data_IF_211230671821
#
_entry.id   IF_211230671821
#
_cell.length_a   1.000
_cell.length_b   1.000
_cell.length_c   1.000
_cell.angle_alpha   90.00
_cell.angle_beta   90.00
_cell.angle_gamma   90.00
#
_symmetry.space_group_name_H-M   'P 1'
#
loop_
_entity.id
_entity.type
_entity.pdbx_description
1 polymer ?
#
# COMPACT_ATOMS: atom_id res chain seq x y z
N UNK A 1 6.32 10.28 -15.76
CA UNK A 1 6.58 9.84 -14.21
C UNK A 1 5.97 9.98 -13.44
N UNK A 2 5.04 11.31 -13.03
CA UNK A 2 4.67 11.85 -11.66
C UNK A 2 2.87 11.56 -11.97
N UNK A 3 2.22 10.95 -13.18
CA UNK A 3 1.53 10.63 -12.84
C UNK A 3 0.74 8.87 -12.89
N UNK A 4 1.79 8.05 -13.11
CA UNK A 4 1.39 6.41 -13.26
C UNK A 4 0.72 6.21 -11.82
N UNK A 5 2.02 6.07 -10.86
CA UNK A 5 1.18 5.52 -9.74
C UNK A 5 0.12 6.21 -8.88
N UNK A 6 0.20 7.42 -9.09
CA UNK A 6 -1.43 8.36 -8.15
C UNK A 6 -2.38 7.52 -8.84
N UNK A 7 -2.05 7.69 -10.75
CA UNK A 7 -3.27 7.27 -11.10
C UNK A 7 -3.83 5.88 -10.98
N UNK A 8 -3.39 4.59 -10.96
CA UNK A 8 -3.58 3.49 -10.51
C UNK A 8 -3.96 3.21 -9.07
N UNK A 9 -3.73 4.23 -7.65
CA UNK A 9 -4.28 4.19 -6.75
C UNK A 9 -6.08 5.28 -6.45
N UNK A 10 -5.71 5.69 -7.31
CA UNK A 10 -7.36 6.94 -7.64
C UNK A 10 -8.60 5.95 -8.66
N UNK A 11 -7.96 5.05 -9.54
CA UNK A 11 -9.11 4.47 -10.39
C UNK A 11 -9.72 3.24 -9.49
N UNK A 12 -8.70 2.56 -8.46
CA UNK A 12 -8.77 1.26 -8.11
C UNK A 12 -9.92 1.39 -6.83
N UNK A 13 -9.52 2.49 -6.21
CA UNK A 13 -10.50 3.02 -5.06
C UNK A 13 -12.07 3.25 -5.40
N UNK A 14 -11.90 3.46 -6.51
CA UNK A 14 -13.74 4.29 -7.04
C UNK A 14 -14.55 3.43 -7.57
N UNK A 15 -13.95 1.79 -8.02
CA UNK A 15 -14.86 0.96 -8.12
C UNK A 15 -15.41 -0.36 -7.48
N UNK A 16 -14.24 -0.42 -6.42
CA UNK A 16 -14.46 -1.87 -5.35
C UNK A 16 -15.52 -1.49 -4.25
N UNK A 17 -15.78 -0.29 -3.85
CA UNK A 17 -16.49 -0.05 -2.76
C UNK A 17 -18.13 0.19 -3.06
N UNK A 18 -18.66 0.01 -4.19
CA UNK A 18 -20.04 0.26 -4.53
C UNK A 18 -20.60 -1.13 -4.43
N UNK A 19 -19.97 -2.20 -3.88
CA UNK A 19 -20.50 -3.21 -3.96
C UNK A 19 -20.77 -3.79 -2.25
N UNK A 20 -20.40 -3.33 -1.37
CA UNK A 20 -20.60 -3.33 -0.07
C UNK A 20 -21.74 -2.71 0.78
N UNK A 21 -22.74 -2.37 0.13
CA UNK A 21 -24.22 -2.03 0.47
C UNK A 21 -25.49 -2.62 0.20
N UNK A 22 -25.79 -3.53 0.66
CA UNK A 22 -27.24 -4.26 0.36
C UNK A 22 -27.68 -4.94 2.23
N UNK A 23 -28.32 -4.16 2.66
CA UNK A 23 -29.35 -4.41 3.15
C UNK A 23 -29.35 -5.41 4.75
N UNK A 24 -29.49 -4.95 6.04
CA UNK A 24 -29.88 -5.63 6.93
C UNK A 24 -30.49 -5.06 7.61
N UNK A 25 -31.54 -4.81 7.74
CA UNK A 25 -33.11 -4.17 8.72
C UNK A 25 -32.79 -5.14 10.38
N UNK A 26 -32.47 -3.99 11.09
CA UNK A 26 -32.01 -4.18 12.51
C UNK A 26 -33.33 -3.95 13.48
N UNK A 27 -33.73 -4.99 13.85
CA UNK A 27 -34.55 -5.16 15.00
C UNK A 27 -34.28 -4.48 16.70
N UNK A 28 -34.30 -3.85 17.28
CA UNK A 28 -33.97 -3.50 18.51
C UNK A 28 -33.99 -4.74 19.84
N UNK A 29 -33.63 -4.95 20.34
CA UNK A 29 -32.91 -5.44 21.75
C UNK A 29 -32.17 -4.96 22.52
N UNK A 30 -32.33 -4.59 23.41
CA UNK A 30 -31.42 -3.73 24.53
C UNK A 30 -30.71 -4.67 25.35
N UNK A 31 -29.47 -5.10 25.43
CA UNK A 31 -28.77 -6.08 25.85
C UNK A 31 -27.63 -4.98 25.67
N UNK A 32 -26.90 -4.66 27.03
CA UNK A 32 -25.82 -3.88 27.08
C UNK A 32 -24.18 -4.81 27.09
N UNK A 33 -23.60 -4.59 26.40
CA UNK A 33 -22.36 -5.54 26.18
C UNK A 33 -21.28 -4.81 26.72
N UNK A 34 -20.46 -5.79 27.54
CA UNK A 34 -19.32 -5.39 28.58
C UNK A 34 -17.98 -4.57 27.99
N UNK A 35 -17.53 -3.79 28.92
CA UNK A 35 -16.74 -2.95 27.92
C UNK A 35 -15.58 -3.73 27.36
N UNK A 36 -14.76 -4.57 27.75
CA UNK A 36 -14.31 -6.12 27.43
C UNK A 36 -14.82 -6.87 25.98
N UNK A 37 -15.81 -6.95 25.99
CA UNK A 37 -16.42 -7.51 24.82
C UNK A 37 -16.52 -6.64 23.67
N UNK A 38 -17.07 -5.41 23.77
CA UNK A 38 -17.13 -4.24 23.35
C UNK A 38 -15.35 -4.39 22.51
N UNK A 39 -14.10 -4.16 23.08
CA UNK A 39 -13.04 -4.17 22.85
C UNK A 39 -12.64 -5.40 21.68
N UNK A 40 -12.98 -6.30 22.25
CA UNK A 40 -12.75 -7.47 21.56
C UNK A 40 -13.63 -7.80 20.22
N UNK A 41 -14.93 -7.00 20.25
CA UNK A 41 -15.23 -6.23 18.75
C UNK A 41 -14.53 -5.71 17.78
N UNK A 42 -14.60 -4.61 18.54
CA UNK A 42 -13.10 -3.49 18.06
C UNK A 42 -12.32 -4.16 17.66
N UNK A 43 -11.07 -5.17 18.36
CA UNK A 43 -10.10 -5.55 17.69
C UNK A 43 -10.36 -6.64 16.67
N UNK A 44 -11.30 -7.62 16.63
CA UNK A 44 -11.41 -8.47 15.63
C UNK A 44 -11.65 -7.60 14.40
N UNK A 45 -12.65 -6.43 14.08
CA UNK A 45 -12.82 -5.85 13.29
C UNK A 45 -11.54 -5.45 12.63
N UNK A 46 -10.84 -4.51 13.50
CA UNK A 46 -9.55 -3.59 13.22
C UNK A 46 -8.76 -5.00 12.07
N UNK A 47 -8.35 -6.03 13.19
CA UNK A 47 -7.63 -6.89 12.74
C UNK A 47 -7.87 -7.50 10.82
N UNK A 48 -9.37 -8.16 10.80
CA UNK A 48 -9.74 -8.41 10.08
C UNK A 48 -9.61 -7.66 8.75
N UNK A 49 -10.33 -6.24 8.89
CA UNK A 49 -10.10 -5.09 7.67
C UNK A 49 -8.86 -4.99 7.83
N UNK A 50 -8.02 -4.51 8.65
CA UNK A 50 -6.08 -4.37 8.31
C UNK A 50 -5.55 -5.62 7.77
N UNK A 51 -6.23 -6.73 7.70
CA UNK A 51 -5.86 -8.20 6.72
C UNK A 51 -6.19 -8.21 5.23
N UNK A 52 -7.22 -7.80 4.73
CA UNK A 52 -8.17 -7.42 3.85
C UNK A 52 -7.50 -6.13 2.83
N UNK A 53 -7.10 -5.50 3.41
CA UNK A 53 -6.99 -3.75 2.72
C UNK A 53 -5.75 -4.32 2.54
N UNK A 54 -4.42 -4.76 3.73
CA UNK A 54 -3.52 -5.04 3.21
C UNK A 54 -3.01 -6.13 1.93
N UNK A 55 -3.99 -7.15 1.91
CA UNK A 55 -4.47 -8.38 0.74
C UNK A 55 -4.96 -7.31 -0.77
N UNK A 56 -5.73 -6.40 -0.81
CA UNK A 56 -6.05 -5.70 -1.72
C UNK A 56 -4.70 -4.80 -2.57
N UNK A 57 -4.28 -4.16 -1.31
CA UNK A 57 -3.46 -2.89 -1.56
C UNK A 57 -2.30 -3.49 -2.25
N UNK A 58 -1.95 -4.80 -1.58
CA UNK A 58 -0.29 -5.35 -2.13
C UNK A 58 -0.96 -6.18 -3.48
N UNK A 59 -2.35 -6.57 -3.57
CA UNK A 59 -2.45 -7.08 -5.34
C UNK A 59 -2.19 -5.67 -5.87
N UNK A 60 -2.47 -4.76 -6.09
CA UNK A 60 -2.99 -3.88 -7.24
C UNK A 60 -0.90 -2.64 -6.96
N UNK A 61 -0.40 -3.29 -5.72
CA UNK A 61 0.82 -2.66 -5.62
C UNK A 61 1.94 -3.89 -6.83
N UNK A 62 1.39 -5.19 -6.69
CA UNK A 62 1.94 -5.83 -7.62
C UNK A 62 1.54 -6.26 -9.48
N UNK A 63 0.50 -5.85 -9.27
CA UNK A 63 0.29 -5.21 -10.85
C UNK A 63 1.52 -3.76 -11.39
N UNK A 64 1.04 -3.17 -10.56
CA UNK A 64 1.76 -1.86 -10.61
C UNK A 64 3.23 -2.00 -10.86
N UNK A 65 3.70 -2.51 -10.27
CA UNK A 65 5.29 -2.96 -10.51
C UNK A 65 5.65 -4.13 -11.92
N UNK A 66 4.87 -4.44 -12.23
CA UNK A 66 4.84 -4.54 -14.00
C UNK A 66 5.49 -3.76 -14.58
N UNK A 67 5.17 -2.70 -14.36
CA UNK A 67 4.96 -1.63 -15.09
C UNK A 67 6.37 -0.59 -14.83
N UNK A 68 7.25 -1.14 -13.57
CA UNK A 68 8.73 -0.30 -12.93
C UNK A 68 9.68 -1.25 -14.61
N UNK A 69 9.09 -1.86 -15.22
CA UNK A 69 10.23 -3.00 -16.07
C UNK A 69 10.83 -1.68 -17.22
N UNK A 70 9.37 -1.35 -17.70
CA UNK A 70 9.92 -0.27 -18.71
C UNK A 70 10.35 0.57 -18.35
N UNK A 71 10.11 1.79 -17.79
CA UNK A 71 10.20 2.63 -17.11
C UNK A 71 11.67 2.96 -16.29
N UNK A 72 12.29 2.19 -15.55
CA UNK A 72 13.46 1.90 -14.98
C UNK A 72 14.78 1.46 -16.19
N UNK A 73 13.92 0.76 -17.10
CA UNK A 73 15.71 0.20 -18.03
C UNK A 73 15.76 0.98 -19.44
N UNK A 74 14.08 1.36 -19.22
CA UNK A 74 14.31 2.43 -20.96
C UNK A 74 14.43 1.47 -22.12
N UNK A 75 14.23 2.18 -23.23
CA UNK A 75 14.02 1.00 -24.59
C UNK A 75 15.55 0.68 -24.97
N UNK A 76 16.48 1.77 -25.29
CA UNK A 76 17.63 1.48 -25.49
C UNK A 76 19.12 1.17 -24.42
N UNK A 77 18.37 -0.10 -23.35
CA UNK A 77 19.18 -0.83 -22.67
C UNK A 77 19.85 -1.77 -22.77
N UNK A 78 21.45 -2.16 -23.15
CA UNK A 78 21.89 -3.30 -23.33
C UNK A 78 22.44 -3.85 -22.16
N UNK A 79 21.84 -4.96 -21.32
CA UNK A 79 21.64 -5.05 -20.25
C UNK A 79 20.60 -6.51 -20.04
N UNK A 80 21.24 -7.67 -19.98
CA UNK A 80 20.78 -9.22 -19.61
C UNK A 80 19.20 -9.27 -19.34
N UNK A 81 18.54 -9.92 -19.90
CA UNK A 81 16.76 -9.92 -19.55
C UNK A 81 17.10 -10.53 -17.82
N UNK A 82 17.68 -11.47 -17.73
CA UNK A 82 17.75 -12.32 -16.62
C UNK A 82 18.08 -11.09 -15.56
N UNK A 83 19.36 -10.01 -15.53
CA UNK A 83 19.41 -9.10 -14.92
C UNK A 83 18.14 -8.31 -14.72
N UNK A 84 17.73 -7.92 -15.67
CA UNK A 84 16.45 -7.18 -15.78
C UNK A 84 15.51 -7.75 -14.73
N UNK A 85 15.09 -8.91 -15.02
CA UNK A 85 14.20 -9.60 -13.83
C UNK A 85 14.36 -9.35 -13.12
N UNK A 86 15.45 -10.06 -12.32
CA UNK A 86 16.23 -9.58 -10.84
C UNK A 86 15.97 -8.51 -9.92
N UNK A 87 16.50 -7.82 -10.91
CA UNK A 87 16.06 -6.22 -10.15
C UNK A 87 14.80 -5.76 -10.01
N UNK A 88 14.02 -6.23 -11.30
CA UNK A 88 12.59 -5.59 -11.38
C UNK A 88 11.84 -6.34 -9.97
N UNK A 89 11.94 -7.48 -10.05
CA UNK A 89 11.47 -8.35 -8.98
C UNK A 89 11.96 -7.76 -7.49
N UNK A 90 13.03 -7.52 -7.74
CA UNK A 90 14.11 -7.16 -5.85
C UNK A 90 12.72 -6.01 -5.56
N UNK A 91 12.93 -4.92 -6.29
CA UNK A 91 12.88 -3.68 -5.90
C UNK A 91 10.98 -3.56 -6.19
N UNK A 92 10.20 -4.12 -6.63
CA UNK A 92 9.37 -4.47 -7.01
C UNK A 92 8.84 -4.86 -5.61
N UNK A 93 9.22 -6.03 -5.12
CA UNK A 93 8.83 -6.74 -3.50
C UNK A 93 9.25 -5.37 -2.77
N UNK A 94 10.42 -4.93 -2.54
CA UNK A 94 10.51 -3.58 -1.84
C UNK A 94 9.52 -2.42 -2.03
N UNK A 95 9.30 -2.06 -2.88
CA UNK A 95 8.59 -1.24 -3.23
C UNK A 95 7.15 -1.27 -2.19
N UNK A 96 6.77 -2.64 -2.82
CA UNK A 96 5.22 -3.30 -1.92
C UNK A 96 5.15 -3.15 -0.56
N UNK A 97 6.56 -4.09 -0.10
CA UNK A 97 6.64 -3.62 1.08
C UNK A 97 6.72 -2.42 1.89
N UNK A 98 8.13 -1.40 1.63
CA UNK A 98 7.34 -0.28 2.55
C UNK A 98 6.52 0.48 1.88
N UNK A 99 5.43 0.36 1.08
CA UNK A 99 4.12 1.14 0.34
C UNK A 99 2.90 0.47 2.13
N UNK A 100 3.61 -0.64 2.14
CA UNK A 100 2.36 -1.14 2.80
C UNK A 100 2.62 -1.06 4.41
N UNK A 101 3.90 -0.92 4.87
CA UNK A 101 4.18 -0.85 6.17
C UNK A 101 4.26 0.82 6.40
N UNK A 102 4.17 1.25 5.53
CA UNK A 102 3.97 2.67 5.96
C UNK A 102 2.65 3.93 5.62
N UNK A 103 1.84 2.95 4.73
CA UNK A 103 0.56 3.42 4.20
C UNK A 103 -0.63 3.10 5.60
N UNK A 104 -0.31 2.21 6.52
CA UNK A 104 -0.76 1.61 7.83
C UNK A 104 -2.40 2.02 7.61
N UNK A 105 -2.99 0.89 7.42
CA UNK A 105 -4.76 1.50 7.49
C UNK A 105 -5.57 1.53 8.99
N UNK A 106 -6.21 2.84 8.74
CA UNK A 106 -6.81 2.74 10.17
C UNK A 106 -7.99 3.00 9.91
N UNK A 107 -9.26 2.09 11.14
CA UNK A 107 -10.14 1.67 10.97
C UNK A 107 -10.55 2.82 12.27
N UNK A 108 -11.19 3.32 12.02
CA UNK A 108 -12.20 4.16 13.09
C UNK A 108 -13.56 4.04 13.10
N UNK A 109 -13.43 3.27 14.44
CA UNK A 109 -15.03 2.62 15.21
C UNK A 109 -15.89 3.96 15.46
N UNK A 110 -17.40 4.13 14.68
CA UNK A 110 -18.34 5.06 15.46
C UNK A 110 -19.10 4.91 16.38
N UNK A 111 -19.36 3.59 16.12
CA UNK A 111 -20.85 2.82 16.72
C UNK A 111 -20.63 1.54 17.08
N UNK A 112 -20.63 0.89 17.92
CA UNK A 112 -21.23 -0.51 18.14
C UNK A 112 -22.57 -0.74 18.64
N UNK A 113 -23.66 -1.09 17.66
CA UNK A 113 -24.86 -1.29 18.02
C UNK A 113 -25.46 -2.93 18.49
N UNK A 114 -25.71 -3.40 19.44
CA UNK A 114 -26.30 -4.96 19.66
C UNK A 114 -27.27 -4.95 19.08
N UNK A 115 -27.54 -6.55 18.03
CA UNK A 115 -28.42 -6.96 17.70
C UNK A 115 -29.50 -7.71 18.31
N UNK A 116 -28.36 -8.91 18.90
CA UNK A 116 -28.52 -9.84 19.92
C UNK A 116 -27.18 -10.01 20.82
N UNK A 117 -27.45 -11.37 21.83
CA UNK A 117 -26.17 -11.15 22.34
C UNK A 117 -25.26 -11.92 21.34
N UNK A 118 -25.01 -12.91 20.48
CA UNK A 118 -24.14 -12.88 19.85
C UNK A 118 -24.10 -12.53 18.10
N UNK A 119 -24.73 -10.85 18.26
CA UNK A 119 -24.68 -10.24 17.05
C UNK A 119 -24.58 -8.92 17.58
N UNK A 120 -23.59 -8.24 16.85
CA UNK A 120 -23.29 -6.85 16.85
C UNK A 120 -23.52 -5.79 15.49
N UNK A 121 -23.72 -5.09 15.33
CA UNK A 121 -24.00 -4.20 14.03
C UNK A 121 -22.47 -2.99 14.21
N UNK A 122 -21.68 -2.86 13.98
CA UNK A 122 -20.62 -2.60 13.88
C UNK A 122 -20.08 -0.83 12.83
N UNK A 123 -20.50 0.14 13.12
CA UNK A 123 -20.03 1.53 12.20
C UNK A 123 -18.87 1.98 12.09
N UNK A 124 -17.98 2.35 11.25
CA UNK A 124 -16.91 2.55 10.79
C UNK A 124 -16.26 3.59 9.48
N UNK A 125 -15.62 4.11 9.88
CA UNK A 125 -14.83 4.40 8.65
C UNK A 125 -13.47 3.63 8.28
N UNK A 126 -12.81 3.51 7.47
CA UNK A 126 -11.51 2.98 7.39
C UNK A 126 -10.58 4.50 6.66
N UNK A 127 -9.39 4.86 7.18
CA UNK A 127 -8.88 5.92 6.78
C UNK A 127 -7.25 5.22 6.11
N UNK A 128 -6.69 6.20 5.03
CA UNK A 128 -5.57 5.67 4.87
C UNK A 128 -4.52 7.54 4.91
N UNK A 129 -3.23 7.13 4.89
CA UNK A 129 -2.51 8.40 4.37
C UNK A 129 -2.71 8.72 3.18
N UNK A 130 -2.45 9.87 3.22
CA UNK A 130 -2.76 10.87 1.90
C UNK A 130 -1.47 10.71 1.20
N UNK A 131 -1.06 9.76 0.35
CA UNK A 131 -0.21 9.41 -0.48
C UNK A 131 -0.24 10.50 -1.73
N UNK A 132 -1.35 10.80 -2.18
CA UNK A 132 -1.32 12.26 -2.97
C UNK A 132 -0.65 13.49 -2.61
N UNK A 133 0.13 13.15 -1.68
CA UNK A 133 0.68 14.67 -1.04
C UNK A 133 2.48 14.22 -1.58
N UNK A 134 2.65 12.72 -1.99
CA UNK A 134 4.59 12.84 -2.26
C UNK A 134 4.32 13.41 -3.46
N UNK A 135 5.48 14.12 -3.54
CA UNK A 135 5.72 14.53 -4.53
C UNK A 135 7.39 14.56 -4.70
N UNK A 136 7.53 14.05 -5.74
CA UNK A 136 8.97 13.36 -6.58
C UNK A 136 10.01 14.88 -6.88
N UNK A 137 9.70 16.02 -6.04
CA UNK A 137 10.61 17.46 -6.73
C UNK A 137 11.98 17.09 -6.41
N UNK A 138 12.69 16.33 -5.22
CA UNK A 138 14.12 16.13 -5.10
C UNK A 138 15.15 15.65 -5.60
N UNK A 139 14.58 15.55 -6.70
CA UNK A 139 15.23 14.52 -8.36
C UNK A 139 16.90 14.87 -8.19
N UNK A 140 17.64 16.30 -8.11
CA UNK A 140 18.56 16.87 -8.23
C UNK A 140 19.12 16.36 -7.31
N UNK A 141 18.56 16.39 -5.74
CA UNK A 141 19.22 15.97 -4.13
C UNK A 141 19.62 14.14 -4.53
N UNK A 142 18.58 13.53 -5.15
CA UNK A 142 18.43 11.97 -5.28
C UNK A 142 19.67 11.87 -6.16
N UNK A 143 20.34 12.44 -7.56
CA UNK A 143 21.11 12.51 -8.38
C UNK A 143 22.57 12.53 -7.70
N UNK A 144 22.75 13.64 -6.82
CA UNK A 144 23.71 14.02 -6.00
C UNK A 144 24.28 12.41 -5.02
N UNK A 145 23.50 12.33 -4.40
CA UNK A 145 23.04 11.05 -3.57
C UNK A 145 23.83 9.25 -4.34
N UNK A 146 23.44 9.18 -5.52
CA UNK A 146 23.88 8.43 -6.23
C UNK A 146 25.07 8.96 -7.06
N UNK A 147 25.11 9.73 -7.50
CA UNK A 147 26.60 9.89 -7.85
C UNK A 147 27.86 9.48 -6.70
N UNK A 148 27.53 9.98 -5.32
CA UNK A 148 28.63 9.86 -4.32
C UNK A 148 28.93 8.59 -4.12
N UNK A 149 27.52 8.55 -4.30
CA UNK A 149 27.87 6.58 -3.38
C UNK A 149 28.30 5.82 -4.52
N UNK A 150 28.32 6.20 -5.67
CA UNK A 150 29.04 5.29 -7.00
C UNK A 150 30.28 5.64 -7.51
N UNK A 151 30.82 6.89 -6.82
CA UNK A 151 31.86 7.70 -6.85
C UNK A 151 32.26 7.92 -7.79
N UNK A 152 31.22 8.53 -9.09
CA UNK A 152 30.94 9.45 -10.10
C UNK A 152 30.87 11.10 -9.90
N UNK A 153 31.72 11.32 -10.89
CA UNK A 153 31.79 12.56 -11.01
C UNK A 153 30.28 13.65 -11.60
N UNK A 154 29.63 13.05 -12.41
CA UNK A 154 28.69 13.55 -13.11
C UNK A 154 27.31 12.23 -14.00
N UNK A 155 26.29 12.57 -14.65
CA UNK A 155 25.69 11.65 -14.86
C UNK A 155 26.23 11.13 -16.39
N UNK A 156 27.15 11.70 -17.06
CA UNK A 156 27.48 11.41 -18.20
C UNK A 156 28.07 10.09 -18.16
N UNK A 157 29.55 9.98 -16.89
CA UNK A 157 29.93 8.96 -16.92
C UNK A 157 28.97 7.48 -16.52
N UNK A 158 27.84 7.91 -15.82
CA UNK A 158 26.80 6.80 -15.57
C UNK A 158 26.29 6.39 -17.26
N UNK A 159 25.79 7.01 -18.13
CA UNK A 159 25.25 6.78 -18.97
C UNK A 159 26.10 6.40 -20.28
N UNK A 160 27.65 7.09 -20.14
CA UNK A 160 28.61 5.84 -20.86
C UNK A 160 28.73 4.43 -20.36
N UNK A 161 28.39 3.97 -19.28
CA UNK A 161 28.93 2.97 -18.68
C UNK A 161 27.45 1.84 -19.36
N UNK A 162 26.02 2.45 -18.72
CA UNK A 162 24.98 2.33 -19.41
C UNK A 162 24.69 2.07 -20.70
N UNK A 163 25.58 2.89 -21.76
CA UNK A 163 25.51 2.56 -23.02
C UNK A 163 26.62 1.57 -23.78
N UNK A 164 27.56 1.79 -23.21
CA UNK A 164 28.46 0.80 -23.16
C UNK A 164 28.37 -0.87 -23.43
N UNK A 165 29.60 -1.83 -23.91
CA UNK A 165 29.52 -3.23 -23.50
C UNK A 165 29.94 -3.34 -22.35
N UNK A 166 29.60 -2.67 -21.19
CA UNK A 166 30.48 -3.18 -19.81
C UNK A 166 29.46 -4.04 -19.23
N UNK A 167 30.41 -4.75 -18.32
CA UNK A 167 29.71 -5.88 -17.70
C UNK A 167 28.28 -5.69 -17.07
N UNK A 168 27.43 -6.28 -17.07
CA UNK A 168 26.61 -6.36 -16.94
C UNK A 168 26.23 -6.11 -14.87
N UNK A 169 26.97 -6.72 -13.86
CA UNK A 169 27.38 -6.55 -12.95
C UNK A 169 27.97 -4.67 -12.48
N UNK A 170 28.74 -4.11 -13.54
CA UNK A 170 28.75 -2.73 -13.10
C UNK A 170 27.23 -1.97 -13.62
N UNK A 171 26.15 -2.02 -14.78
CA UNK A 171 25.28 -1.93 -14.75
C UNK A 171 24.09 -2.06 -13.78
N UNK A 172 24.37 -3.46 -13.33
CA UNK A 172 23.01 -3.86 -12.26
C UNK A 172 23.38 -2.80 -11.02
N UNK A 173 25.02 -2.70 -10.63
CA UNK A 173 25.04 -1.76 -9.15
C UNK A 173 24.35 -0.40 -9.34
N UNK A 174 24.37 0.61 -11.00
CA UNK A 174 23.93 1.40 -10.95
C UNK A 174 22.45 1.64 -10.74
N UNK A 175 21.85 0.51 -11.64
CA UNK A 175 20.49 0.14 -11.53
C UNK A 175 20.38 0.41 -9.93
N UNK A 176 20.49 -0.48 -9.28
CA UNK A 176 20.40 -1.05 -8.04
C UNK A 176 20.36 0.56 -6.88
N UNK A 177 21.36 1.18 -6.93
CA UNK A 177 21.58 2.67 -6.53
C UNK A 177 21.05 3.50 -6.79
N UNK A 178 20.75 3.91 -8.19
CA UNK A 178 19.31 4.75 -8.24
C UNK A 178 17.96 4.35 -7.47
N UNK A 179 17.59 2.84 -8.09
CA UNK A 179 16.07 2.51 -7.34
C UNK A 179 15.76 2.34 -6.10
N UNK A 180 17.69 2.39 -4.71
CA UNK A 180 17.52 2.19 -3.54
C UNK A 180 17.43 3.63 -2.81
N UNK A 181 17.90 4.42 -3.49
CA UNK A 181 18.08 6.08 -3.29
C UNK A 181 16.67 6.61 -3.44
N UNK A 182 15.75 5.90 -4.39
CA UNK A 182 14.35 6.63 -5.03
C UNK A 182 13.31 5.70 -3.89
N UNK A 183 13.48 4.29 -3.34
CA UNK A 183 13.13 3.73 -2.35
C UNK A 183 13.24 4.44 -1.23
N UNK A 184 14.36 4.80 -0.38
CA UNK A 184 14.61 5.83 0.64
C UNK A 184 13.83 6.76 0.61
N UNK A 185 13.59 7.63 -0.35
CA UNK A 185 13.27 9.41 -0.70
C UNK A 185 11.64 9.12 -0.50
N UNK A 186 10.95 7.76 -1.07
CA UNK A 186 9.82 7.47 -1.37
C UNK A 186 9.12 7.07 0.66
N UNK A 187 10.18 5.88 1.38
CA UNK A 187 10.04 5.72 2.37
C UNK A 187 9.73 6.99 3.33
N UNK A 188 10.64 8.32 3.53
CA UNK A 188 11.14 9.29 4.25
C UNK A 188 9.43 10.41 4.06
N UNK A 189 9.28 10.36 2.60
CA UNK A 189 7.96 11.24 2.55
C UNK A 189 6.77 10.30 2.99
N UNK A 190 6.62 8.92 2.69
CA UNK A 190 5.30 8.08 3.22
C UNK A 190 5.46 8.21 4.80
N UNK A 191 6.63 8.03 5.65
CA UNK A 191 6.76 8.61 7.32
C UNK A 191 5.91 9.75 7.30
N UNK A 192 6.40 11.28 6.43
CA UNK A 192 6.08 12.61 6.85
C UNK A 192 4.84 12.68 6.50
N UNK A 193 3.94 12.10 5.67
CA UNK A 193 2.25 12.25 5.62
C UNK A 193 1.72 12.10 6.51
N UNK A 194 1.10 13.25 7.21
CA UNK A 194 0.29 13.47 8.13
C UNK A 194 -1.22 13.54 8.25
N UNK A 195 -1.78 13.52 6.77
CA UNK A 195 -2.95 14.05 6.19
C UNK A 195 -3.35 12.83 5.90
N UNK A 196 -4.84 12.23 6.53
CA UNK A 196 -5.54 11.21 6.25
C UNK A 196 -6.90 11.53 4.96
N UNK A 197 -6.81 10.08 4.51
CA UNK A 197 -7.94 10.62 3.71
C UNK A 197 -8.82 9.06 3.85
N UNK A 198 -10.22 9.56 3.94
CA UNK A 198 -11.07 8.34 3.87
C UNK A 198 -11.15 7.54 2.71
N UNK A 199 -10.44 6.08 2.80
CA UNK A 199 -11.01 4.97 2.29
C UNK A 199 -12.38 4.73 1.69
N UNK A 200 -12.68 4.38 3.18
CA UNK A 200 -14.53 4.09 3.19
C UNK A 200 -14.74 4.81 4.63
N UNK A 201 -16.17 5.49 3.93
CA UNK A 201 -16.97 6.19 5.02
C UNK A 201 -18.24 5.91 5.13
N UNK A 202 -18.52 6.40 6.30
CA UNK A 202 -20.05 5.53 7.04
C UNK A 202 -20.19 4.22 6.63
N UNK A 203 -19.24 3.13 6.62
CA UNK A 203 -19.81 1.83 6.36
C UNK A 203 -20.07 0.85 7.44
N UNK A 204 -21.07 0.02 7.51
CA UNK A 204 -21.63 -0.68 8.44
C UNK A 204 -21.46 -2.43 8.18
N UNK A 205 -20.93 -2.92 9.56
CA UNK A 205 -20.85 -4.74 8.97
C UNK A 205 -21.63 -5.43 10.19
N UNK A 206 -21.55 -6.77 10.16
CA UNK A 206 -22.36 -7.26 11.44
C UNK A 206 -21.26 -8.01 11.79
N UNK A 207 -20.99 -8.37 13.50
CA UNK A 207 -20.08 -9.29 13.47
C UNK A 207 -21.15 -10.27 14.44
N UNK A 208 -20.61 -11.49 14.22
CA UNK A 208 -21.65 -13.21 15.25
C UNK A 208 -21.10 -13.56 16.15
N UNK A 209 -20.91 -13.65 17.54
CA UNK A 209 -20.41 -14.53 17.45
C UNK A 209 -20.56 -16.21 17.55
N UNK A 210 -19.67 -16.89 17.33
CA UNK A 210 -19.88 -18.56 17.15
C UNK A 210 -18.93 -19.28 17.98
N UNK A 211 -19.53 -20.25 18.83
CA UNK A 211 -18.59 -20.47 19.40
C UNK A 211 -17.54 -20.02 20.42
N UNK A 212 -17.95 -18.79 20.83
CA UNK A 212 -17.70 -17.77 21.89
C UNK A 212 -16.44 -17.01 21.51
N UNK A 213 -16.11 -16.83 19.69
CA UNK A 213 -15.24 -16.06 19.05
C UNK A 213 -16.29 -15.22 18.43
N UNK A 214 -16.21 -14.11 18.28
CA UNK A 214 -16.33 -13.21 17.15
C UNK A 214 -16.10 -13.06 15.79
N UNK A 215 -16.72 -13.27 14.75
CA UNK A 215 -15.90 -12.81 13.56
C UNK A 215 -17.06 -11.77 13.09
N UNK A 216 -16.32 -11.73 11.44
CA UNK A 216 -17.26 -10.72 10.65
C UNK A 216 -17.86 -11.46 9.82
N UNK A 217 -19.51 -11.31 9.72
CA UNK A 217 -20.03 -12.13 8.93
C UNK A 217 -20.09 -11.57 7.64
N UNK A 218 -20.44 -13.20 6.69
CA UNK A 218 -19.91 -12.94 5.39
C UNK A 218 -18.41 -13.12 4.83
N UNK A 219 -17.09 -13.29 5.41
CA UNK A 219 -16.31 -13.04 5.41
C UNK A 219 -15.62 -14.38 5.29
N UNK A 220 -16.15 -15.50 6.15
CA UNK A 220 -15.87 -16.95 5.87
C UNK A 220 -16.79 -17.69 5.55
N UNK A 221 -17.26 -17.39 3.62
CA UNK A 221 -17.65 -18.37 3.30
C UNK A 221 -17.19 -18.60 2.23
#
# INVERSE_FOLDING_TARGET
MKKILFLVMLVVLGNSFAAFSQNSKSGSVSNVMTTSEKKEVERVLQKELQFIMNGIIGSELSETAKIIDNEVFGSQVNINSDVKNRITQKFSQKYISTALDNINVKVDIKEVKNVSNNEVQVSYDVKIKDISKISLENKKEMEEKVLKKLGYKNLDEINKILMSTASDAKKEQIYEAVLQESLNLVEEKLKNIKTEVFLIKDATTVLVKRNGIWTIEGLNN
#
